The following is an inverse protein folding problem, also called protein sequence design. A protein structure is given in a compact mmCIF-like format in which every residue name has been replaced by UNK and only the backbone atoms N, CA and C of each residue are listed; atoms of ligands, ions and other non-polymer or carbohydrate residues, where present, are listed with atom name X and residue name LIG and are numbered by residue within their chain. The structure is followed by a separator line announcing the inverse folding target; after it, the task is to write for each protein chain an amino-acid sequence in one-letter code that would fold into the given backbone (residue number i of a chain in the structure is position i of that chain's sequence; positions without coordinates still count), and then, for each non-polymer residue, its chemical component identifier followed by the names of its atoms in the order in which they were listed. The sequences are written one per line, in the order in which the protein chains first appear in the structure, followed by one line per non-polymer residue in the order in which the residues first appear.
data_IF_119163491139
#
_entry.id   IF_119163491139
#
_cell.length_a   1.000
_cell.length_b   1.000
_cell.length_c   1.000
_cell.angle_alpha   90.00
_cell.angle_beta   90.00
_cell.angle_gamma   90.00
#
_symmetry.space_group_name_H-M   'P 1'
#
loop_
_entity.id
_entity.type
_entity.pdbx_description
1 polymer ?
#
# COMPACT_ATOMS: atom_id res chain seq x y z
N UNK A 1 -20.12 6.13 1.45
CA UNK A 1 -20.47 5.06 0.30
C UNK A 1 -19.88 3.83 1.37
N UNK A 2 -20.37 3.35 2.15
CA UNK A 2 -19.76 1.82 2.45
C UNK A 2 -18.96 1.27 1.70
N UNK A 3 -17.67 0.54 2.28
CA UNK A 3 -16.44 -0.47 1.36
C UNK A 3 -17.15 -1.84 1.09
N UNK A 4 -18.31 -1.92 -0.07
CA UNK A 4 -18.39 -3.16 -0.33
C UNK A 4 -17.76 -4.48 -0.66
N UNK A 5 -16.20 -4.20 -1.03
CA UNK A 5 -15.17 -5.50 -1.17
C UNK A 5 -14.54 -5.38 0.31
N UNK A 6 -14.65 -4.56 1.77
CA UNK A 6 -14.08 -4.65 2.72
C UNK A 6 -15.52 -5.71 3.43
N UNK A 7 -16.77 -5.22 3.43
CA UNK A 7 -17.72 -6.23 3.57
C UNK A 7 -17.65 -7.53 3.41
N UNK A 8 -17.47 -7.58 1.62
CA UNK A 8 -17.20 -8.73 1.19
C UNK A 8 -16.35 -9.55 1.58
N UNK A 9 -15.05 -9.17 1.63
CA UNK A 9 -13.51 -10.04 2.53
C UNK A 9 -14.09 -10.32 4.12
N UNK A 10 -14.86 -9.38 4.85
CA UNK A 10 -15.04 -9.89 6.25
C UNK A 10 -16.29 -10.73 6.72
N UNK A 11 -17.01 -10.73 5.50
CA UNK A 11 -18.49 -11.47 5.69
C UNK A 11 -18.78 -12.42 5.08
N UNK A 12 -17.92 -12.82 4.21
CA UNK A 12 -17.87 -13.89 3.03
C UNK A 12 -16.31 -14.51 3.00
N UNK A 13 -15.56 -13.95 2.64
CA UNK A 13 -14.14 -14.27 2.08
C UNK A 13 -13.52 -15.21 2.93
N UNK A 14 -13.32 -14.49 4.08
CA UNK A 14 -12.67 -15.05 5.44
C UNK A 14 -12.96 -16.39 5.48
N UNK A 15 -14.39 -16.65 5.86
CA UNK A 15 -14.87 -18.53 6.17
C UNK A 15 -15.48 -19.03 4.92
N UNK A 16 -15.18 -18.34 3.97
CA UNK A 16 -15.79 -19.60 2.29
C UNK A 16 -14.57 -19.72 1.76
N UNK A 17 -13.72 -18.94 1.52
CA UNK A 17 -12.72 -18.83 0.67
C UNK A 17 -11.74 -20.18 0.53
N UNK A 18 -10.95 -20.47 -0.23
CA UNK A 18 -9.81 -21.53 0.13
C UNK A 18 -8.91 -19.96 0.02
N UNK A 19 -7.79 -20.55 1.25
CA UNK A 19 -6.07 -19.66 0.92
C UNK A 19 -5.35 -20.45 1.27
N UNK A 20 -4.12 -19.76 0.78
CA UNK A 20 -2.75 -20.29 1.38
C UNK A 20 -2.16 -18.88 2.29
N UNK A 21 -1.36 -19.99 3.27
CA UNK A 21 -0.58 -18.99 4.53
C UNK A 21 0.53 -19.16 3.91
N UNK A 22 1.34 -17.91 4.82
CA UNK A 22 2.73 -18.34 5.07
C UNK A 22 3.17 -17.25 5.95
N UNK A 23 3.88 -17.59 6.93
CA UNK A 23 4.47 -17.27 8.38
C UNK A 23 5.89 -16.85 8.27
N UNK A 24 6.14 -15.34 8.44
CA UNK A 24 7.49 -15.00 8.50
C UNK A 24 7.92 -14.31 9.81
N UNK A 25 8.85 -14.52 10.57
CA UNK A 25 9.46 -14.23 11.65
C UNK A 25 9.98 -12.90 11.54
N UNK A 26 10.17 -12.38 13.08
CA UNK A 26 10.70 -10.75 12.62
C UNK A 26 11.90 -10.98 12.50
N UNK A 27 12.69 -11.47 13.21
CA UNK A 27 14.13 -11.47 13.23
C UNK A 27 15.16 -11.55 11.78
N UNK A 28 15.89 -10.39 11.56
CA UNK A 28 16.43 -9.13 12.39
C UNK A 28 15.45 -8.17 12.57
N UNK A 29 14.45 -7.81 11.85
CA UNK A 29 13.58 -6.88 11.92
C UNK A 29 12.32 -6.79 12.87
N UNK A 30 12.04 -5.52 13.14
CA UNK A 30 10.97 -5.51 14.32
C UNK A 30 9.76 -5.13 13.26
N UNK A 31 8.53 -5.52 14.38
CA UNK A 31 7.10 -5.55 13.77
C UNK A 31 6.73 -4.79 12.23
N UNK A 32 6.94 -3.18 12.46
CA UNK A 32 6.86 -2.27 11.83
C UNK A 32 7.39 -2.35 10.43
N UNK A 33 9.33 -2.75 10.35
CA UNK A 33 9.80 -2.89 9.26
C UNK A 33 9.45 -4.51 8.24
N UNK A 34 8.79 -5.00 8.97
CA UNK A 34 8.72 -6.09 8.78
C UNK A 34 7.22 -5.88 7.51
N UNK A 35 5.93 -5.40 7.97
CA UNK A 35 5.16 -5.08 8.07
C UNK A 35 5.28 -4.03 6.14
N UNK A 36 5.65 -3.28 6.68
CA UNK A 36 5.90 -2.40 5.41
C UNK A 36 6.62 -3.28 4.59
N UNK A 37 7.82 -3.61 4.69
CA UNK A 37 8.23 -4.99 3.64
C UNK A 37 7.42 -5.46 3.07
N UNK A 38 6.50 -6.39 3.73
CA UNK A 38 6.13 -6.82 3.19
C UNK A 38 4.18 -6.10 2.19
N UNK A 39 3.75 -5.37 3.00
CA UNK A 39 3.01 -4.36 2.36
C UNK A 39 3.33 -4.21 0.60
N UNK A 40 4.65 -3.27 0.70
CA UNK A 40 5.44 -3.32 -0.55
C UNK A 40 5.52 -3.94 -1.61
N UNK A 41 6.14 -5.88 -0.42
CA UNK A 41 6.38 -7.01 -1.61
C UNK A 41 4.81 -7.39 -1.95
N UNK A 42 3.80 -7.19 -1.41
CA UNK A 42 2.41 -7.51 -1.70
C UNK A 42 1.77 -6.95 -2.93
N UNK A 43 2.29 -5.42 -2.78
CA UNK A 43 1.86 -4.40 -3.61
C UNK A 43 2.06 -4.86 -4.94
N UNK A 44 0.86 -3.74 -6.20
CA UNK A 44 1.62 -4.16 -7.33
C UNK A 44 0.57 -3.00 -8.10
N UNK A 45 0.34 -2.58 -9.40
CA UNK A 45 -0.40 -1.79 -9.89
C UNK A 45 -1.94 -2.46 -10.27
N UNK A 46 -1.76 -3.58 -10.19
CA UNK A 46 -3.13 -4.67 -10.22
C UNK A 46 -3.75 -4.73 -9.16
N UNK A 47 -3.00 -4.51 -8.06
CA UNK A 47 -3.89 -4.73 -6.91
C UNK A 47 -4.21 -3.47 -5.81
N UNK A 48 -4.61 -3.13 -5.82
CA UNK A 48 -5.82 -2.27 -4.59
C UNK A 48 -5.49 -2.58 -3.25
N UNK A 49 -5.29 -1.40 -2.19
CA UNK A 49 -5.46 -1.57 -0.76
C UNK A 49 -6.90 -1.06 -0.45
N UNK A 50 -7.77 -2.27 0.27
CA UNK A 50 -8.89 -1.52 0.40
C UNK A 50 -9.51 -1.51 1.68
N UNK A 51 -8.41 -1.53 2.69
CA UNK A 51 -8.15 -1.23 3.92
C UNK A 51 -6.68 -1.71 4.43
N UNK A 52 -6.63 -0.36 5.59
CA UNK A 52 -4.92 -0.68 6.40
C UNK A 52 -5.76 -0.25 7.75
N UNK A 53 -5.28 -0.86 8.78
CA UNK A 53 -5.31 -0.15 10.42
C UNK A 53 -3.11 -0.59 10.78
N UNK A 54 -2.88 0.40 11.57
CA UNK A 54 -1.58 0.28 11.62
C UNK A 54 -1.97 0.60 13.00
N UNK A 55 -0.53 -0.21 14.12
CA UNK A 55 -0.24 -0.19 15.64
C UNK A 55 0.42 1.14 15.35
N UNK A 56 0.59 1.65 16.77
CA UNK A 56 1.48 3.24 17.08
C UNK A 56 2.73 2.42 17.69
N UNK A 57 2.94 1.48 18.16
CA UNK A 57 3.63 0.45 18.56
C UNK A 57 4.38 -0.05 17.53
N UNK A 58 6.02 0.37 17.10
CA UNK A 58 7.11 -0.44 16.34
C UNK A 58 7.37 -2.20 16.28
N UNK A 59 7.54 -2.16 17.91
CA UNK A 59 7.64 -3.38 18.11
C UNK A 59 6.54 -4.51 18.82
N UNK A 60 5.16 -4.07 18.59
CA UNK A 60 4.19 -4.75 18.57
C UNK A 60 3.13 -5.22 17.52
N UNK A 61 2.75 -6.48 17.81
CA UNK A 61 1.87 -6.88 16.69
C UNK A 61 0.73 -5.81 16.63
N UNK A 62 -0.57 -6.18 15.53
CA UNK A 62 -1.95 -5.22 15.26
C UNK A 62 -1.99 -4.59 14.38
N UNK A 63 -0.71 -4.55 13.35
CA UNK A 63 -1.01 -3.86 11.74
C UNK A 63 -1.47 -4.74 10.90
N UNK A 64 -2.40 -4.37 10.13
CA UNK A 64 -3.18 -5.13 9.00
C UNK A 64 -3.30 -4.66 8.07
N UNK A 65 -3.01 -4.85 6.88
CA UNK A 65 -3.35 -4.21 5.38
C UNK A 65 -4.43 -5.32 4.67
N UNK A 66 -5.39 -5.18 3.73
CA UNK A 66 -6.21 -6.03 3.13
C UNK A 66 -6.17 -5.46 1.30
N UNK A 67 -5.59 -6.16 0.31
CA UNK A 67 -6.02 -6.02 -0.66
C UNK A 67 -6.30 -6.61 -1.53
N UNK A 68 -6.80 -6.54 -2.49
CA UNK A 68 -7.72 -6.64 -3.87
C UNK A 68 -7.04 -6.81 -5.06
N UNK A 69 -7.25 -7.71 -5.83
CA UNK A 69 -6.80 -7.89 -7.27
C UNK A 69 -7.75 -7.44 -8.02
N UNK A 70 -7.54 -7.07 -9.20
CA UNK A 70 -8.03 -7.32 -10.20
C UNK A 70 -8.94 -8.63 -10.86
N UNK A 71 -7.94 -9.89 -10.66
CA UNK A 71 -8.43 -10.95 -10.77
C UNK A 71 -9.23 -12.00 -9.62
N UNK A 72 -10.13 -10.60 -8.57
CA UNK A 72 -10.77 -11.42 -8.07
C UNK A 72 -9.90 -12.29 -6.74
N UNK A 73 -8.97 -11.69 -6.36
CA UNK A 73 -8.10 -12.62 -5.49
C UNK A 73 -7.99 -11.51 -3.94
N UNK A 74 -7.94 -11.78 -2.98
CA UNK A 74 -7.60 -10.86 -1.69
C UNK A 74 -6.10 -11.33 -1.24
N UNK A 75 -5.23 -10.18 -0.77
CA UNK A 75 -4.42 -10.86 0.55
C UNK A 75 -4.44 -10.28 1.60
N UNK A 76 -4.24 -10.33 2.90
CA UNK A 76 -4.12 -10.11 3.84
C UNK A 76 -2.38 -10.03 4.41
N UNK A 77 -2.23 -8.93 4.99
CA UNK A 77 -1.17 -9.16 5.89
C UNK A 77 -1.86 -8.37 7.27
N UNK A 78 -0.79 -9.72 8.10
CA UNK A 78 -1.60 -9.47 9.69
C UNK A 78 -0.26 -9.61 10.43
N UNK A 79 0.17 -8.50 11.19
CA UNK A 79 1.25 -8.12 11.94
C UNK A 79 0.95 -8.78 13.40
N UNK A 80 1.20 -10.03 13.86
CA UNK A 80 0.86 -10.82 15.07
C UNK A 80 1.94 -10.29 16.27
N UNK A 81 1.91 -10.62 17.29
CA UNK A 81 2.83 -10.38 17.95
C UNK A 81 4.54 -11.09 17.42
N UNK A 82 4.12 -12.69 17.40
CA UNK A 82 5.62 -13.22 17.53
C UNK A 82 5.88 -13.26 15.85
N UNK A 83 5.16 -13.33 14.89
CA UNK A 83 5.11 -13.26 13.40
C UNK A 83 4.51 -12.63 12.25
N UNK A 84 4.93 -12.29 11.41
CA UNK A 84 4.00 -11.67 10.44
C UNK A 84 3.35 -12.76 9.49
N UNK A 85 1.86 -12.26 9.46
CA UNK A 85 0.95 -13.29 8.72
C UNK A 85 0.76 -12.77 7.59
N UNK A 86 1.07 -13.68 6.49
CA UNK A 86 0.26 -13.39 5.02
C UNK A 86 -0.65 -14.21 4.74
N UNK A 87 -1.67 -14.15 4.32
CA UNK A 87 -2.74 -14.88 3.55
C UNK A 87 -3.22 -14.80 2.03
N UNK A 88 -3.06 -15.59 1.88
CA UNK A 88 -3.87 -15.09 0.33
C UNK A 88 -5.16 -16.05 -0.22
N UNK A 89 -6.14 -15.33 0.06
CA UNK A 89 -7.52 -15.97 -0.73
C UNK A 89 -7.70 -16.04 -1.99
N UNK A 90 -8.43 -16.78 -2.33
CA UNK A 90 -8.62 -17.12 -3.88
C UNK A 90 -10.06 -17.92 -3.95
N UNK A 91 -11.21 -18.25 -5.38
CA UNK A 91 -11.73 -18.39 -5.57
C UNK A 91 -11.94 -19.60 -6.12
N UNK A 92 -12.81 -20.94 -6.38
CA UNK A 92 -12.61 -22.28 -6.40
C UNK A 92 -11.80 -22.32 -8.17
N UNK A 93 -10.86 -23.37 -8.11
CA UNK A 93 -10.28 -23.29 -8.97
C UNK A 93 -8.85 -22.32 -9.69
N UNK A 94 -9.03 -21.24 -8.53
CA UNK A 94 -8.08 -20.21 -8.79
C UNK A 94 -6.77 -21.21 -7.70
N UNK A 95 -5.62 -20.48 -7.65
CA UNK A 95 -4.28 -21.62 -6.80
C UNK A 95 -3.77 -19.84 -5.99
N UNK A 96 -3.37 -20.39 -4.83
CA UNK A 96 -2.17 -19.45 -4.05
C UNK A 96 -0.77 -19.34 -4.69
N UNK A 97 -0.67 -20.70 -5.37
CA UNK A 97 0.90 -20.63 -5.62
C UNK A 97 1.83 -19.08 -5.74
N UNK A 98 1.74 -18.05 -6.07
CA UNK A 98 2.01 -16.86 -6.25
C UNK A 98 2.33 -16.49 -4.81
N UNK A 99 1.92 -16.47 -3.82
CA UNK A 99 1.86 -16.80 -2.97
C UNK A 99 3.36 -17.23 -2.17
N UNK A 100 3.25 -18.32 -2.47
CA UNK A 100 4.74 -19.55 -2.25
C UNK A 100 5.98 -19.23 -3.01
N UNK A 101 5.86 -19.04 -4.69
CA UNK A 101 6.48 -19.30 -5.04
C UNK A 101 7.48 -18.04 -5.84
N UNK A 102 6.80 -16.74 -5.81
CA UNK A 102 7.37 -15.83 -5.56
C UNK A 102 6.79 -14.06 -4.44
N UNK A 103 6.03 -14.36 -4.04
CA UNK A 103 5.56 -13.30 -2.30
C UNK A 103 6.76 -13.80 -1.28
N UNK A 104 6.80 -14.99 -0.98
CA UNK A 104 7.69 -15.40 -0.54
C UNK A 104 9.19 -15.53 -0.21
N UNK A 105 9.61 -16.14 -0.98
CA UNK A 105 10.56 -15.85 -1.60
C UNK A 105 11.54 -14.31 -1.70
N UNK A 106 10.55 -13.17 -2.30
CA UNK A 106 10.71 -12.06 -2.60
C UNK A 106 11.30 -11.30 -1.29
N UNK A 107 10.14 -11.72 -0.39
CA UNK A 107 9.92 -10.93 0.76
C UNK A 107 11.09 -11.43 1.90
N UNK A 108 11.52 -12.84 1.95
CA UNK A 108 12.99 -12.96 2.92
C UNK A 108 13.91 -12.88 2.09
N UNK A 109 14.38 -12.85 0.87
CA UNK A 109 15.13 -11.89 -0.23
C UNK A 109 15.01 -10.31 0.73
N UNK A 110 14.22 -9.36 0.49
CA UNK A 110 14.26 -8.35 1.28
C UNK A 110 14.61 -7.61 2.42
N UNK A 111 14.08 -9.10 2.89
CA UNK A 111 14.46 -9.05 4.47
C UNK A 111 15.94 -9.09 5.07
N UNK A 112 16.59 -9.85 3.88
CA UNK A 112 17.50 -10.17 4.30
C UNK A 112 19.03 -8.70 3.81
N UNK A 113 18.28 -8.23 3.14
CA UNK A 113 18.91 -7.32 2.07
C UNK A 113 18.46 -5.85 2.43
N UNK A 114 17.83 -5.67 3.38
CA UNK A 114 17.03 -4.41 4.00
C UNK A 114 17.74 -4.62 5.22
N UNK A 115 17.87 -5.75 6.25
CA UNK A 115 18.34 -5.93 7.53
C UNK A 115 20.60 -5.27 7.74
N UNK A 116 20.68 -5.72 5.98
CA UNK A 116 21.95 -5.17 6.23
C UNK A 116 22.20 -3.86 5.55
N UNK A 117 21.07 -2.94 5.46
CA UNK A 117 21.60 -1.52 4.87
C UNK A 117 21.58 -0.55 6.49
N UNK A 118 22.33 0.39 6.12
CA UNK A 118 22.44 1.82 7.34
C UNK A 118 20.94 2.07 7.88
N UNK A 119 20.99 2.18 8.59
CA UNK A 119 20.06 3.22 9.38
C UNK A 119 19.39 4.44 8.53
N UNK A 120 19.81 5.31 8.10
CA UNK A 120 19.26 6.06 7.34
C UNK A 120 19.13 5.21 6.01
N UNK A 121 19.14 4.69 4.99
CA UNK A 121 18.95 4.08 3.70
C UNK A 121 17.47 3.36 4.29
N UNK A 122 17.74 2.25 5.32
CA UNK A 122 16.14 2.20 6.00
C UNK A 122 15.25 3.11 6.31
N UNK A 123 15.48 3.96 7.17
CA UNK A 123 14.84 5.31 7.29
C UNK A 123 14.38 5.66 5.51
N UNK A 124 15.04 6.25 4.66
CA UNK A 124 14.52 6.31 3.32
C UNK A 124 13.56 5.77 2.58
N UNK A 125 13.48 4.12 2.86
CA UNK A 125 13.05 3.40 2.19
C UNK A 125 11.65 3.02 3.23
N UNK A 126 11.87 2.92 4.41
CA UNK A 126 10.47 3.04 5.01
C UNK A 126 9.56 4.10 4.05
N UNK A 127 10.10 5.49 4.25
CA UNK A 127 9.49 6.76 4.41
C UNK A 127 9.16 6.51 2.90
N UNK A 128 9.42 6.16 1.93
CA UNK A 128 9.12 5.75 0.45
C UNK A 128 7.86 4.96 0.41
N UNK A 129 8.02 3.75 1.09
CA UNK A 129 6.40 2.80 1.45
C UNK A 129 5.51 3.22 1.92
N UNK A 130 5.96 4.50 3.48
CA UNK A 130 4.70 5.51 3.47
C UNK A 130 4.02 5.74 2.53
N UNK A 131 4.45 6.74 1.29
CA UNK A 131 4.18 7.33 0.31
C UNK A 131 3.29 6.36 -0.69
N UNK A 132 3.90 5.17 -1.20
CA UNK A 132 3.11 4.51 -1.60
C UNK A 132 1.89 4.09 -1.14
N UNK A 133 1.64 3.53 0.40
CA UNK A 133 0.69 3.91 1.15
C UNK A 133 -0.64 5.17 1.28
N UNK A 134 0.07 6.38 1.57
CA UNK A 134 -0.46 7.02 1.11
C UNK A 134 -1.21 7.47 -0.40
N UNK A 135 -0.54 6.87 -1.48
CA UNK A 135 -1.33 6.71 -2.31
C UNK A 135 -2.41 5.92 -2.90
N UNK A 136 -1.91 4.70 -2.35
CA UNK A 136 -2.72 3.56 -2.09
C UNK A 136 -4.68 4.04 -1.48
N UNK A 137 -3.65 4.72 0.17
CA UNK A 137 -5.09 5.09 0.46
C UNK A 137 -5.99 6.06 -0.43
N UNK A 138 -5.36 7.32 -1.21
CA UNK A 138 -6.18 8.39 -1.84
C UNK A 138 -6.98 7.61 -3.26
N UNK A 139 -6.58 6.69 -3.47
CA UNK A 139 -6.71 6.13 -4.52
C UNK A 139 -7.95 5.20 -4.12
N UNK A 140 -8.39 4.92 -3.07
CA UNK A 140 -8.90 3.59 -2.32
C UNK A 140 -10.34 4.68 -2.13
N UNK A 141 -10.04 5.67 -1.73
CA UNK A 141 -11.20 6.55 -0.85
C UNK A 141 -11.76 7.40 -2.48
N UNK A 142 -10.72 7.60 -3.46
CA UNK A 142 -11.62 8.31 -5.08
C UNK A 142 -12.64 6.93 -4.96
N UNK A 143 -12.27 5.96 -5.33
CA UNK A 143 -12.80 4.81 -6.21
C UNK A 143 -14.44 4.48 -5.05
N UNK A 144 -14.39 4.93 -4.10
CA UNK A 144 -15.40 4.82 -2.66
C UNK A 144 -15.68 5.88 -2.99
N UNK A 145 -15.79 7.47 -3.69
CA UNK A 145 -16.37 8.27 -4.26
C UNK A 145 -16.92 8.98 -2.49
N UNK A 146 -15.66 9.02 -1.66
CA UNK A 146 -16.20 9.68 -0.58
C UNK A 146 -15.96 11.19 -0.61
N UNK A 147 -16.40 12.09 0.34
CA UNK A 147 -16.06 13.45 0.40
C UNK A 147 -14.99 14.07 -0.16
N UNK A 148 -14.84 15.50 -0.42
CA UNK A 148 -14.00 16.10 -0.81
C UNK A 148 -12.89 16.03 -0.06
N UNK A 149 -13.49 16.52 0.93
CA UNK A 149 -12.70 17.11 2.28
C UNK A 149 -11.71 15.88 2.48
N UNK A 150 -12.12 14.92 2.68
CA UNK A 150 -11.14 13.45 2.68
C UNK A 150 -10.02 13.01 1.88
N UNK A 151 -10.58 13.36 0.37
CA UNK A 151 -9.45 13.28 -0.71
C UNK A 151 -8.62 14.45 -0.78
N UNK A 152 -9.02 15.49 -0.47
CA UNK A 152 -8.38 16.82 -0.34
C UNK A 152 -7.04 16.45 0.35
N UNK A 153 -7.08 16.07 1.99
CA UNK A 153 -6.32 15.50 2.90
C UNK A 153 -5.49 14.31 2.65
N UNK A 154 -6.00 13.40 2.13
CA UNK A 154 -5.25 11.85 1.59
C UNK A 154 -4.30 12.71 0.79
N UNK A 155 -4.38 13.57 -0.29
CA UNK A 155 -3.41 14.04 -1.64
C UNK A 155 -2.37 15.07 -1.18
N UNK A 156 -2.50 15.59 0.45
CA UNK A 156 -1.88 16.36 0.98
C UNK A 156 -0.96 15.93 1.50
N UNK A 157 -1.30 14.89 2.47
CA UNK A 157 -0.68 13.90 3.10
C UNK A 157 0.82 13.01 2.45
N UNK A 158 -0.13 12.67 1.16
CA UNK A 158 0.78 11.72 0.33
C UNK A 158 1.77 12.97 0.12
N UNK A 159 1.64 14.22 -0.57
CA UNK A 159 2.47 15.19 -1.23
C UNK A 159 3.94 15.87 0.05
N UNK A 160 3.37 15.83 1.15
CA UNK A 160 4.14 16.20 1.92
C UNK A 160 4.92 15.35 2.79
N UNK A 161 4.49 14.29 2.92
CA UNK A 161 5.02 12.72 3.03
C UNK A 161 6.57 12.47 1.87
N UNK A 162 5.49 12.90 0.49
CA UNK A 162 7.35 12.79 -0.17
C UNK A 162 8.51 14.19 -0.39
N UNK A 163 7.71 15.06 -0.01
CA UNK A 163 8.48 16.44 -0.21
C UNK A 163 9.87 16.20 0.76
N UNK A 164 9.35 15.55 1.98
CA UNK A 164 10.63 15.45 2.83
C UNK A 164 11.64 14.25 2.95
N UNK A 165 11.08 13.12 1.83
CA UNK A 165 11.83 12.13 1.69
C UNK A 165 13.12 11.98 0.45
N UNK A 166 14.47 12.02 0.56
CA UNK A 166 15.29 12.49 0.39
C UNK A 166 15.77 11.46 -1.35
N UNK A 167 15.68 10.01 -1.22
CA UNK A 167 15.66 9.07 -2.00
C UNK A 167 14.14 9.24 -3.06
N UNK A 168 13.47 10.10 -2.68
CA UNK A 168 12.05 10.32 -3.43
C UNK A 168 12.73 11.44 -4.04
N UNK A 169 13.02 12.40 -3.18
CA UNK A 169 13.17 13.94 -4.22
C UNK A 169 14.28 13.81 -5.14
N UNK A 170 15.54 13.61 -4.72
CA UNK A 170 16.17 13.05 -5.82
C UNK A 170 16.21 12.05 -6.56
N UNK A 171 15.16 11.50 -6.82
CA UNK A 171 14.84 10.29 -8.34
C UNK A 171 14.20 10.74 -9.31
N UNK A 172 14.79 10.33 -10.55
CA UNK A 172 14.03 10.72 -11.53
C UNK A 172 12.79 11.15 -12.05
N UNK A 173 11.82 11.92 -11.85
CA UNK A 173 10.29 12.14 -12.35
C UNK A 173 10.18 12.59 -10.63
N UNK A 174 10.48 12.95 -9.54
CA UNK A 174 9.98 13.39 -8.34
C UNK A 174 9.29 14.64 -8.41
N UNK A 175 9.98 15.72 -9.30
CA UNK A 175 9.29 16.89 -9.35
C UNK A 175 8.15 17.31 -10.61
N UNK A 176 7.43 15.58 -11.45
CA UNK A 176 6.50 15.61 -11.85
C UNK A 176 5.30 14.97 -10.88
N UNK A 177 5.95 13.88 -10.14
CA UNK A 177 4.90 13.26 -9.19
C UNK A 177 4.86 15.16 -8.24
N UNK A 178 4.96 15.60 -7.45
CA UNK A 178 5.22 16.57 -7.02
C UNK A 178 3.85 17.54 -8.16
N UNK A 179 4.21 18.12 -9.01
CA UNK A 179 3.47 18.85 -9.68
C UNK A 179 2.01 18.01 -9.53
N UNK A 180 2.04 16.62 -10.16
CA UNK A 180 0.65 16.35 -9.85
C UNK A 180 -0.33 16.15 -8.88
N UNK A 181 0.52 15.64 -8.10
CA UNK A 181 -0.33 15.43 -6.60
C UNK A 181 -0.71 17.15 -6.29
N UNK A 182 0.36 18.21 -6.77
CA UNK A 182 -0.37 19.73 -6.39
C UNK A 182 -1.18 19.60 -7.26
N UNK A 183 -1.10 20.03 -8.62
CA UNK A 183 -2.53 19.99 -9.47
C UNK A 183 -3.70 19.30 -8.75
N UNK A 184 -4.28 18.32 -8.25
CA UNK A 184 -4.99 17.45 -7.64
C UNK A 184 -5.44 17.96 -6.35
N UNK A 185 -4.57 18.49 -5.45
CA UNK A 185 -4.72 18.96 -4.38
C UNK A 185 -5.14 20.31 -4.41
N UNK A 186 -4.99 21.36 -5.56
CA UNK A 186 -5.49 22.09 -5.84
C UNK A 186 -7.23 21.98 -6.06
N UNK A 187 -7.10 21.21 -7.48
CA UNK A 187 -8.47 20.62 -7.93
C UNK A 187 -9.42 20.41 -7.25
N UNK A 188 -8.98 19.66 -5.93
CA UNK A 188 -10.08 19.16 -4.97
C UNK A 188 -10.55 19.90 -4.07
N UNK A 189 -9.29 20.99 -3.54
CA UNK A 189 -9.88 22.22 -2.69
C UNK A 189 -10.37 23.38 -2.93
N UNK A 190 -10.69 23.58 -4.60
CA UNK A 190 -12.11 24.03 -5.04
C UNK A 190 -13.41 23.40 -5.34
N UNK A 191 -13.18 22.21 -4.80
CA UNK A 191 -14.71 21.39 -4.71
C UNK A 191 -15.23 22.17 -3.84
N UNK A 192 -16.86 21.38 -3.44
CA UNK A 192 -17.57 21.52 -2.16
C UNK A 192 -17.22 20.71 -1.38
N UNK A 193 -16.49 20.59 0.37
CA UNK A 193 -15.71 19.86 0.49
C UNK A 193 -16.59 18.56 1.23
N UNK A 194 -18.01 19.23 1.57
CA UNK A 194 -18.75 18.02 1.80
C UNK A 194 -19.72 17.25 1.18
N UNK A 195 -19.42 17.55 -0.31
CA UNK A 195 -20.34 16.67 -1.34
C UNK A 195 -19.04 15.33 -1.48
N UNK A 196 -19.74 14.38 -2.02
CA UNK A 196 -19.06 13.50 -2.66
C UNK A 196 -18.14 13.75 -3.67
N UNK A 197 -17.13 13.41 -4.17
CA UNK A 197 -15.66 13.00 -5.15
C UNK A 197 -16.88 12.84 -6.46
N UNK A 198 -16.54 14.16 -7.61
CA UNK A 198 -17.26 14.01 -8.87
C UNK A 198 -16.97 12.58 -9.88
N UNK A 199 -17.99 12.10 -10.03
CA UNK A 199 -17.45 10.77 -10.97
C UNK A 199 -16.80 11.13 -11.90
N UNK A 200 -16.74 11.99 -12.80
CA UNK A 200 -16.55 12.89 -13.82
C UNK A 200 -15.18 13.14 -13.81
N UNK A 201 -14.32 13.64 -12.05
CA UNK A 201 -12.87 14.18 -12.11
C UNK A 201 -12.28 12.24 -11.50
N UNK A 202 -12.89 11.59 -11.17
CA UNK A 202 -12.60 10.40 -10.57
C UNK A 202 -11.52 8.87 -12.23
N UNK A 203 -11.91 9.31 -13.49
CA UNK A 203 -10.57 8.52 -13.75
C UNK A 203 -9.20 9.47 -14.36
N UNK A 204 -9.47 10.72 -14.37
CA UNK A 204 -8.06 11.76 -14.29
C UNK A 204 -7.17 11.35 -12.78
N UNK A 205 -7.83 11.28 -11.97
CA UNK A 205 -7.36 11.24 -10.69
C UNK A 205 -6.76 9.57 -10.32
N UNK A 206 -7.14 8.61 -10.38
CA UNK A 206 -7.04 7.75 -10.63
C UNK A 206 -5.85 7.14 -11.68
N UNK A 207 -5.58 7.74 -12.54
CA UNK A 207 -4.82 7.73 -14.14
C UNK A 207 -3.53 8.22 -13.48
N UNK A 208 -3.62 9.12 -12.52
CA UNK A 208 -2.40 10.00 -12.00
C UNK A 208 -1.62 9.27 -10.90
N UNK A 209 -3.22 8.92 -9.92
CA UNK A 209 -2.52 8.15 -9.28
C UNK A 209 -1.51 6.80 -9.16
N UNK A 210 -1.69 5.97 -10.24
CA UNK A 210 -1.62 4.36 -10.96
C UNK A 210 0.10 4.88 -11.54
N UNK A 211 -0.12 6.22 -12.48
CA UNK A 211 1.08 6.33 -12.83
C UNK A 211 2.56 6.60 -11.63
N UNK A 212 1.82 7.55 -10.32
CA UNK A 212 3.03 7.56 -9.71
C UNK A 212 3.15 6.32 -8.36
N UNK A 213 2.12 5.56 -8.06
CA UNK A 213 2.08 4.31 -7.79
C UNK A 213 3.17 3.34 -8.43
N UNK A 214 3.32 3.49 -9.94
CA UNK A 214 4.24 2.20 -10.57
C UNK A 214 5.46 3.00 -10.56
N UNK A 215 5.85 4.48 -10.71
CA UNK A 215 6.94 4.72 -10.43
C UNK A 215 7.67 4.60 -8.94
N UNK A 216 6.59 4.88 -8.01
CA UNK A 216 7.14 4.38 -6.42
C UNK A 216 7.59 3.14 -6.31
N UNK A 217 6.65 1.82 -7.09
CA UNK A 217 6.96 1.08 -7.05
C UNK A 217 8.23 0.28 -7.38
N UNK A 218 8.88 0.99 -8.72
CA UNK A 218 9.91 0.58 -9.38
C UNK A 218 11.04 0.98 -8.11
N UNK A 219 10.96 2.56 -7.87
CA UNK A 219 11.75 3.58 -7.02
C UNK A 219 12.32 2.55 -5.96
N UNK A 220 11.47 2.28 -5.01
CA UNK A 220 11.48 1.68 -4.00
C UNK A 220 12.31 0.10 -4.21
N UNK A 221 11.76 -0.53 -4.83
CA UNK A 221 12.18 -1.76 -5.55
C UNK A 221 13.70 -1.91 -5.86
N UNK A 222 14.50 -0.82 -6.38
CA UNK A 222 15.45 -0.98 -6.74
C UNK A 222 16.49 -0.62 -5.77
N UNK A 223 16.11 -0.01 -4.73
CA UNK A 223 16.54 0.10 -3.42
C UNK A 223 16.61 -1.03 -2.76
N UNK A 224 15.24 -1.75 -2.50
CA UNK A 224 15.66 -2.95 -1.81
C UNK A 224 16.13 -4.27 -2.87
N UNK A 225 16.49 -4.04 -3.92
CA UNK A 225 17.16 -5.18 -4.61
C UNK A 225 18.37 -4.86 -4.99
N UNK A 226 19.11 -4.04 -4.64
CA UNK A 226 20.36 -3.46 -4.35
C UNK A 226 21.39 -3.28 -3.18
#
# INVERSE_FOLDING_TARGET
MENRLLNEFNNKILSQWSFTEIKVDYSPLNHKELFELAYHTCNSIAIRNISIKLTQDEDKGGSKAIFYSNTKKFISIEALDDVLKINKYFPEGGTGDKLINDIKPKLETRKLIFSAKEKDQKTQILKSILVERKIDECANLVMLKDINRKIYFAIGDARESAAVVPMFMDAEGASLVQLALNKWMTTTQNLDQEKTFPESLVPGLLKNLTQIKRWLLKLISVHLEK
#
